data_IF_374685322362
#
_entry.id   IF_374685322362
#
_cell.length_a   1.000
_cell.length_b   1.000
_cell.length_c   1.000
_cell.angle_alpha   90.00
_cell.angle_beta   90.00
_cell.angle_gamma   90.00
#
_symmetry.space_group_name_H-M   'P 1'
#
loop_
_entity.id
_entity.type
_entity.pdbx_description
1 polymer ?
#
# COMPACT_ATOMS: atom_id res chain seq x y z
N UNK A 1 8.72 3.48 -11.55
CA UNK A 1 9.19 3.44 -9.81
C UNK A 1 7.87 3.20 -9.07
N UNK A 2 8.77 1.72 -8.29
CA UNK A 2 7.76 1.45 -7.18
C UNK A 2 8.46 2.16 -6.50
N UNK A 3 7.29 2.58 -4.88
CA UNK A 3 7.10 3.11 -4.01
C UNK A 3 7.58 1.81 -2.50
N UNK A 4 8.20 1.98 -2.16
CA UNK A 4 7.73 1.26 -0.66
C UNK A 4 7.10 1.41 0.59
N UNK A 5 6.22 0.79 0.83
CA UNK A 5 5.52 1.27 2.17
C UNK A 5 6.20 0.60 3.23
N UNK A 6 6.55 1.37 4.18
CA UNK A 6 7.12 1.37 5.32
C UNK A 6 6.93 1.28 6.51
N UNK A 7 7.02 0.47 7.35
CA UNK A 7 6.47 0.43 8.79
C UNK A 7 5.92 1.20 9.28
N UNK A 8 6.02 2.92 9.23
CA UNK A 8 5.19 3.78 9.61
C UNK A 8 3.77 3.60 9.12
N UNK A 9 3.30 2.83 8.46
CA UNK A 9 2.06 2.76 7.79
C UNK A 9 1.52 2.35 9.18
N UNK A 10 -0.13 3.09 8.99
CA UNK A 10 -1.44 3.34 10.02
C UNK A 10 -2.29 2.44 9.63
N UNK A 11 -2.82 2.15 8.22
CA UNK A 11 -3.44 1.81 7.87
C UNK A 11 -5.13 2.70 7.55
N UNK A 12 -4.35 3.52 6.75
CA UNK A 12 -5.67 4.86 6.26
C UNK A 12 -6.05 4.85 5.53
N UNK A 13 -5.96 3.56 4.77
CA UNK A 13 -6.49 3.38 3.26
C UNK A 13 -6.68 4.34 2.33
N UNK A 14 -6.24 5.29 2.34
CA UNK A 14 -5.76 6.48 1.47
C UNK A 14 -5.22 5.75 0.24
N UNK A 15 -4.04 4.58 0.18
CA UNK A 15 -3.31 4.60 -0.57
C UNK A 15 -4.08 3.42 -1.73
N UNK A 16 -5.14 3.07 -1.36
CA UNK A 16 -5.42 2.02 -1.94
C UNK A 16 -6.19 2.56 -3.58
N UNK A 17 -7.04 3.44 -3.20
CA UNK A 17 -8.14 4.23 -4.39
C UNK A 17 -7.36 5.30 -5.30
N UNK A 18 -6.28 5.47 -4.91
CA UNK A 18 -5.11 6.55 -5.48
C UNK A 18 -4.21 5.83 -6.50
N UNK A 19 -4.07 4.39 -6.14
CA UNK A 19 -3.07 3.75 -6.89
C UNK A 19 -4.12 2.93 -8.31
N UNK A 20 -3.29 3.65 -9.30
CA UNK A 20 -3.49 3.60 -10.77
C UNK A 20 -3.46 2.25 -11.55
N UNK A 21 -2.83 1.13 -10.58
CA UNK A 21 -2.48 -0.08 -11.28
C UNK A 21 -3.22 -1.22 -9.88
N UNK A 22 -3.94 -0.58 -9.31
CA UNK A 22 -4.65 -1.56 -7.88
C UNK A 22 -3.46 -2.37 -7.66
N UNK A 23 -2.49 -1.79 -7.46
CA UNK A 23 -1.26 -2.88 -6.94
C UNK A 23 -1.08 -3.08 -5.58
N UNK A 24 -1.71 -2.11 -4.54
CA UNK A 24 -1.82 -2.21 -3.48
C UNK A 24 -2.93 -2.66 -3.01
N UNK A 25 -2.43 -3.52 -1.24
CA UNK A 25 -3.55 -4.21 -0.85
C UNK A 25 -3.20 -4.68 0.28
N UNK A 26 -4.09 -4.85 1.77
CA UNK A 26 -3.68 -5.11 2.76
C UNK A 26 -3.17 -6.18 3.23
N UNK A 27 -2.11 -6.37 3.61
CA UNK A 27 -1.56 -7.46 4.25
C UNK A 27 -1.37 -7.54 5.77
N UNK A 28 -0.72 -8.20 6.40
CA UNK A 28 -0.84 -8.73 7.88
C UNK A 28 -0.69 -7.96 8.60
N UNK A 29 -0.18 -6.73 8.52
CA UNK A 29 0.14 -5.89 9.35
C UNK A 29 -0.36 -4.26 8.84
N UNK A 30 0.64 -4.19 7.71
CA UNK A 30 0.44 -2.81 7.25
C UNK A 30 -0.12 -3.07 5.77
N UNK A 31 0.23 -1.95 4.69
CA UNK A 31 -0.61 -2.17 3.60
C UNK A 31 0.64 -2.69 2.50
N UNK A 32 0.78 -3.99 1.83
CA UNK A 32 2.04 -4.00 0.73
C UNK A 32 1.78 -3.79 -0.60
N UNK A 33 2.67 -3.32 -1.23
CA UNK A 33 2.72 -3.41 -2.75
C UNK A 33 2.87 -4.42 -3.58
N UNK A 34 2.22 -5.00 -4.52
CA UNK A 34 2.70 -5.74 -5.72
C UNK A 34 3.59 -5.25 -6.59
N UNK A 35 4.78 -5.49 -6.98
CA UNK A 35 5.23 -5.03 -7.90
C UNK A 35 5.09 -6.08 -9.23
#
# INVERSE_FOLDING_TARGET
MSLLITKRCINCDMCEPECPNEAISMGEHIYEINS
#
